data_IF_411579759401
#
_entry.id   IF_411579759401
#
_cell.length_a   1.000
_cell.length_b   1.000
_cell.length_c   1.000
_cell.angle_alpha   90.00
_cell.angle_beta   90.00
_cell.angle_gamma   90.00
#
_symmetry.space_group_name_H-M   'P 1'
#
loop_
_entity.id
_entity.type
_entity.pdbx_description
1 polymer ?
#
# COMPACT_ATOMS: atom_id res chain seq x y z
N UNK A 1 34.05 -10.87 45.21
CA UNK A 1 32.53 -10.06 44.97
C UNK A 1 31.85 -10.33 43.81
N UNK A 2 31.13 -10.88 43.52
CA UNK A 2 30.29 -11.62 42.62
C UNK A 2 28.81 -10.10 41.94
N UNK A 3 28.58 -9.65 41.39
CA UNK A 3 27.86 -9.03 41.13
C UNK A 3 26.63 -9.82 40.44
N UNK A 4 25.67 -9.58 41.53
CA UNK A 4 24.31 -10.10 41.41
C UNK A 4 23.94 -9.11 40.54
N UNK A 5 23.81 -8.75 39.40
CA UNK A 5 22.92 -7.70 38.83
C UNK A 5 22.50 -8.65 37.38
N UNK A 6 21.06 -8.46 37.83
CA UNK A 6 20.02 -9.10 36.79
C UNK A 6 20.16 -9.05 35.17
N UNK A 7 21.05 -7.78 34.90
CA UNK A 7 21.74 -7.31 33.62
C UNK A 7 22.41 -8.52 33.12
N UNK A 8 22.89 -8.92 33.73
CA UNK A 8 23.69 -10.22 32.44
C UNK A 8 23.01 -12.02 33.23
N UNK A 9 21.88 -12.10 33.37
CA UNK A 9 21.77 -13.21 33.83
C UNK A 9 20.35 -13.51 32.76
N UNK A 10 19.88 -12.65 32.35
CA UNK A 10 19.22 -12.49 30.33
C UNK A 10 19.84 -13.78 29.42
N UNK A 11 19.34 -14.78 28.91
CA UNK A 11 19.62 -15.38 27.77
C UNK A 11 19.87 -15.36 26.79
N UNK A 12 19.52 -13.91 26.31
CA UNK A 12 19.20 -12.88 25.91
C UNK A 12 20.40 -11.55 25.90
N UNK A 13 21.11 -11.81 25.36
CA UNK A 13 22.56 -11.13 25.81
C UNK A 13 21.61 -9.52 25.36
N UNK A 14 22.60 -8.22 26.45
CA UNK A 14 22.72 -7.01 25.89
C UNK A 14 22.64 -6.80 24.75
N UNK A 15 22.04 -6.01 23.65
CA UNK A 15 21.45 -6.28 22.09
C UNK A 15 20.78 -7.05 21.85
N UNK A 16 19.49 -7.84 22.22
CA UNK A 16 18.54 -8.75 22.43
C UNK A 16 17.50 -8.66 20.95
N UNK A 17 18.10 -8.71 19.60
CA UNK A 17 17.11 -8.99 18.54
C UNK A 17 16.04 -9.48 19.06
N UNK A 18 15.11 -9.01 18.73
CA UNK A 18 13.74 -8.78 19.13
C UNK A 18 13.01 -9.84 17.80
N UNK A 19 13.71 -11.48 17.93
CA UNK A 19 12.53 -12.07 16.79
C UNK A 19 11.47 -11.83 17.06
N UNK A 20 10.56 -11.57 15.50
CA UNK A 20 9.36 -11.51 15.11
C UNK A 20 8.54 -12.73 16.26
N UNK A 21 7.78 -12.56 17.51
CA UNK A 21 7.07 -13.24 18.01
C UNK A 21 5.89 -13.60 17.15
N UNK A 22 5.26 -14.43 16.31
CA UNK A 22 4.05 -14.43 15.78
C UNK A 22 2.91 -14.29 16.55
N UNK A 23 2.63 -12.80 16.46
CA UNK A 23 1.64 -12.24 16.61
C UNK A 23 0.46 -13.26 16.52
N UNK A 24 -0.64 -13.08 17.82
CA UNK A 24 -1.53 -14.26 17.71
C UNK A 24 -2.76 -13.61 16.75
N UNK A 25 -2.69 -12.43 16.57
CA UNK A 25 -3.56 -11.97 15.64
C UNK A 25 -2.99 -11.53 14.61
N UNK A 26 -2.48 -11.58 13.37
CA UNK A 26 -1.74 -10.74 12.60
C UNK A 26 -2.52 -9.51 11.89
N UNK A 27 -2.64 -8.02 11.79
CA UNK A 27 -3.82 -7.43 11.24
C UNK A 27 -3.72 -8.10 9.78
N UNK A 28 -4.84 -8.89 9.39
CA UNK A 28 -5.14 -9.14 7.89
C UNK A 28 -5.13 -8.13 7.32
N UNK A 29 -4.02 -7.85 6.49
CA UNK A 29 -4.62 -6.71 5.58
C UNK A 29 -5.51 -7.23 4.82
N UNK A 30 -7.04 -6.28 5.04
CA UNK A 30 -7.69 -6.80 3.66
C UNK A 30 -7.19 -6.47 2.34
N UNK A 31 -6.78 -7.36 1.68
CA UNK A 31 -5.82 -7.17 0.49
C UNK A 31 -7.68 -6.88 -0.10
N UNK A 32 -7.89 -5.46 -0.84
CA UNK A 32 -8.97 -5.52 -1.34
C UNK A 32 -8.40 -6.23 -2.80
N UNK A 33 -9.42 -7.48 -2.90
CA UNK A 33 -9.21 -8.10 -3.94
C UNK A 33 -9.33 -7.54 -5.38
N UNK A 34 -8.94 -6.38 -5.57
CA UNK A 34 -8.69 -5.36 -7.18
C UNK A 34 -8.67 -6.81 -8.04
N UNK A 35 -10.01 -6.41 -8.71
CA UNK A 35 -9.86 -7.04 -10.02
C UNK A 35 -9.24 -6.42 -11.49
N UNK A 36 -8.79 -6.94 -12.44
CA UNK A 36 -9.13 -5.96 -13.58
C UNK A 36 -10.43 -5.98 -13.94
N UNK A 37 -10.64 -4.54 -14.45
CA UNK A 37 -12.14 -4.24 -14.69
C UNK A 37 -12.63 -3.45 -14.29
N UNK A 38 -12.41 -3.18 -12.45
CA UNK A 38 -12.82 -3.06 -11.34
C UNK A 38 -12.64 -1.16 -11.10
N UNK A 39 -13.84 -0.69 -10.70
CA UNK A 39 -14.03 0.87 -10.62
C UNK A 39 -13.36 1.03 -9.66
N UNK A 40 -12.02 1.83 -9.60
CA UNK A 40 -11.19 2.29 -8.41
C UNK A 40 -11.52 3.66 -8.71
N UNK A 41 -11.64 4.31 -6.66
CA UNK A 41 -10.82 5.19 -6.27
C UNK A 41 -9.25 5.15 -6.16
N UNK A 42 -8.46 5.75 -6.75
CA UNK A 42 -6.78 6.04 -6.47
C UNK A 42 -6.18 7.06 -6.04
N UNK A 43 -5.41 7.31 -4.85
CA UNK A 43 -4.06 8.08 -4.83
C UNK A 43 -3.17 8.14 -5.49
N UNK A 44 -2.30 8.56 -6.46
CA UNK A 44 -1.24 8.30 -7.35
C UNK A 44 -0.38 9.15 -7.16
N UNK A 45 0.86 9.37 -6.56
CA UNK A 45 2.28 10.22 -6.69
C UNK A 45 1.92 10.94 -7.94
N UNK A 46 1.69 10.90 -9.01
CA UNK A 46 2.03 11.58 -10.11
C UNK A 46 0.53 12.58 -9.92
N UNK A 47 -0.37 12.63 -8.75
CA UNK A 47 -1.62 13.47 -9.51
C UNK A 47 -1.49 14.01 -7.95
N UNK A 48 -1.89 15.16 -7.82
CA UNK A 48 -2.05 15.81 -6.69
C UNK A 48 -3.37 15.50 -5.98
N UNK A 49 -4.10 14.88 -6.77
CA UNK A 49 -5.85 14.94 -6.25
C UNK A 49 -5.88 13.34 -7.11
N UNK A 50 -6.96 12.59 -6.03
CA UNK A 50 -7.41 11.05 -6.33
C UNK A 50 -8.31 11.10 -7.48
N UNK A 51 -8.05 9.99 -8.48
CA UNK A 51 -8.90 10.20 -9.63
C UNK A 51 -9.94 8.59 -9.53
N UNK A 52 -10.68 8.40 -10.14
CA UNK A 52 -11.67 7.68 -10.99
C UNK A 52 -11.27 6.54 -12.08
N UNK A 53 -11.10 5.72 -11.78
CA UNK A 53 -10.58 4.73 -12.94
C UNK A 53 -10.98 3.18 -13.10
N UNK A 54 -10.29 2.51 -13.92
CA UNK A 54 -10.58 0.61 -14.09
C UNK A 54 -9.41 0.38 -14.13
N UNK A 55 -9.20 -0.68 -13.43
CA UNK A 55 -7.88 -1.17 -13.25
C UNK A 55 -7.73 -2.01 -14.54
N UNK A 56 -6.74 -1.52 -15.60
CA UNK A 56 -6.46 -2.20 -16.31
C UNK A 56 -5.07 -3.44 -16.78
N UNK A 57 -4.65 -3.03 -15.28
CA UNK A 57 -3.59 -4.40 -14.65
C UNK A 57 -2.84 -4.62 -13.63
N UNK A 58 -2.85 -5.43 -13.28
CA UNK A 58 -2.04 -5.49 -11.79
C UNK A 58 -0.98 -6.54 -11.42
N UNK A 59 0.13 -5.77 -10.69
CA UNK A 59 1.32 -6.31 -10.28
C UNK A 59 1.55 -6.57 -8.63
N UNK A 60 2.28 -7.54 -8.52
CA UNK A 60 2.71 -7.65 -7.37
C UNK A 60 2.57 -6.37 -6.03
N UNK A 61 2.91 -5.42 -6.51
CA UNK A 61 2.42 -4.08 -5.78
C UNK A 61 1.93 -2.73 -6.10
N UNK A 62 1.75 -2.89 -7.32
CA UNK A 62 1.04 -1.52 -7.80
C UNK A 62 0.24 -2.27 -9.12
N UNK A 63 -0.63 -1.03 -9.59
CA UNK A 63 -1.31 -1.62 -10.74
C UNK A 63 -1.85 -0.28 -11.65
N UNK A 64 -1.84 -0.66 -12.83
CA UNK A 64 -2.57 -0.03 -13.87
C UNK A 64 -3.90 0.60 -14.26
N UNK A 65 -4.01 2.07 -13.74
CA UNK A 65 -5.10 2.33 -14.43
C UNK A 65 -5.64 3.36 -14.87
N UNK A 66 -6.49 2.86 -15.75
CA UNK A 66 -6.91 3.44 -16.95
C UNK A 66 -8.15 4.57 -16.82
N UNK A 67 -7.55 5.88 -16.18
CA UNK A 67 -8.29 7.38 -15.99
C UNK A 67 -9.37 7.43 -16.52
N UNK A 68 -10.64 7.37 -15.78
CA UNK A 68 -12.02 7.74 -16.39
C UNK A 68 -12.15 9.22 -16.06
N UNK A 69 -11.90 9.73 -14.96
CA UNK A 69 -12.32 10.96 -13.93
C UNK A 69 -11.68 11.64 -13.47
N UNK A 70 -11.19 12.52 -13.82
CA UNK A 70 -9.65 13.13 -12.58
C UNK A 70 -10.30 14.80 -13.11
N UNK A 71 -9.69 15.05 -11.98
CA UNK A 71 -9.52 17.09 -11.33
C UNK A 71 -9.27 17.93 -12.35
N UNK A 72 -9.88 19.23 -12.95
CA UNK A 72 -9.26 20.10 -13.93
C UNK A 72 -7.75 19.99 -14.03
N UNK A 73 -6.99 20.13 -12.67
CA UNK A 73 -5.89 20.51 -12.62
C UNK A 73 -4.71 19.44 -13.56
N UNK A 74 -5.52 17.82 -13.44
CA UNK A 74 -4.40 17.00 -13.40
C UNK A 74 -4.93 16.45 -14.62
N UNK A 75 -5.89 17.11 -15.71
CA UNK A 75 -6.71 16.63 -16.79
C UNK A 75 -5.44 16.70 -18.02
N UNK A 76 -4.68 17.94 -17.97
CA UNK A 76 -3.67 17.73 -19.03
C UNK A 76 -2.51 17.14 -18.57
N UNK A 77 -1.97 16.15 -17.35
CA UNK A 77 -1.14 15.05 -17.14
C UNK A 77 -1.85 14.20 -17.87
N UNK A 78 -3.42 13.66 -17.29
CA UNK A 78 -3.80 12.61 -17.36
C UNK A 78 -3.66 12.52 -19.35
N UNK A 79 -3.96 13.37 -19.84
CA UNK A 79 -3.92 13.61 -21.14
C UNK A 79 -2.61 13.21 -21.80
N UNK A 80 -1.67 13.42 -20.99
CA UNK A 80 -0.12 13.79 -21.80
C UNK A 80 0.37 12.07 -21.99
N UNK A 81 -0.31 11.12 -20.43
CA UNK A 81 0.20 9.61 -20.03
C UNK A 81 -0.97 8.92 -20.90
N UNK A 82 -1.52 9.70 -21.79
CA UNK A 82 -2.83 8.43 -22.72
C UNK A 82 -4.17 7.72 -21.56
N UNK A 83 -4.08 8.52 -20.46
CA UNK A 83 -4.91 8.69 -19.58
C UNK A 83 -4.82 7.36 -18.67
N UNK A 84 -3.60 7.18 -18.43
CA UNK A 84 -2.71 5.82 -17.61
C UNK A 84 -1.87 6.48 -16.41
N UNK A 85 -2.62 5.88 -15.09
CA UNK A 85 -1.45 5.98 -14.31
C UNK A 85 -1.43 4.72 -13.47
N UNK A 86 -0.26 4.85 -12.22
CA UNK A 86 0.43 3.91 -12.08
C UNK A 86 -0.14 4.08 -10.57
N UNK A 87 -0.64 3.18 -9.61
CA UNK A 87 -1.40 3.48 -8.41
C UNK A 87 -0.56 2.04 -7.11
N UNK A 88 -0.40 2.07 -6.50
CA UNK A 88 0.37 1.58 -5.26
C UNK A 88 -1.13 0.52 -4.92
N UNK A 89 -1.02 -0.55 -4.46
CA UNK A 89 -2.15 -1.41 -4.41
C UNK A 89 -2.90 -0.81 -3.32
N UNK A 90 -1.36 -0.37 -2.04
CA UNK A 90 -2.52 0.05 -1.07
C UNK A 90 -3.29 1.26 -0.78
N UNK A 91 -3.18 2.14 -1.66
CA UNK A 91 -4.01 3.45 -2.09
C UNK A 91 -4.82 3.20 -3.06
N UNK A 92 -5.68 2.08 -3.67
CA UNK A 92 -6.81 1.43 -4.06
C UNK A 92 -8.10 0.97 -3.51
N UNK A 93 -8.96 2.24 -3.65
CA UNK A 93 -9.86 1.53 -2.67
C UNK A 93 -11.01 1.40 -4.19
N UNK A 94 -11.76 0.15 -3.87
CA UNK A 94 -12.78 -0.21 -4.68
C UNK A 94 -14.03 0.06 -4.56
N UNK A 95 -14.61 0.99 -5.37
CA UNK A 95 -16.13 1.43 -5.38
C UNK A 95 -16.57 0.25 -5.63
N UNK A 96 -17.39 -0.46 -4.55
CA UNK A 96 -18.77 -1.06 -4.53
C UNK A 96 -19.92 -0.32 -5.30
N UNK A 97 -20.27 -0.85 -5.86
CA UNK A 97 -21.89 -0.43 -6.61
C UNK A 97 -22.82 -0.69 -5.35
#
# INVERSE_FOLDING_TARGET
>A
MKLKDGFYASSHGIGGLMLDMPTKNPKTRKNPKVKVGDMVRCEAEEFVYPFRGYVERIYNHSAIIKIENTMECDRWLAKSKGNLAVARLTDVEVIKS
#
